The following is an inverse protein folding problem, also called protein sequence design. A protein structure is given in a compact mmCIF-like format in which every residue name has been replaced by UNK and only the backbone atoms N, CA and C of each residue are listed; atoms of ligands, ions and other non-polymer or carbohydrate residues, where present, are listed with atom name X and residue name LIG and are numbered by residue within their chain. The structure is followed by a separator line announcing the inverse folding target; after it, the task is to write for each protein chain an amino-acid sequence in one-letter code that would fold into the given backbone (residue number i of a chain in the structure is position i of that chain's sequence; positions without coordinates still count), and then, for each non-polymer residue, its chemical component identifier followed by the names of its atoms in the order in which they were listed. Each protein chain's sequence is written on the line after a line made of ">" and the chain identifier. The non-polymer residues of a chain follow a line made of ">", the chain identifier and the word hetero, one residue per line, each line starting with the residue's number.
data_IF_743780326455
#
_entry.id   IF_743780326455
#
_cell.length_a   1.000
_cell.length_b   1.000
_cell.length_c   1.000
_cell.angle_alpha   90.00
_cell.angle_beta   90.00
_cell.angle_gamma   90.00
#
_symmetry.space_group_name_H-M   'P 1'
#
loop_
_entity.id
_entity.type
_entity.pdbx_description
1 polymer ?
#
# COMPACT_ATOMS: atom_id res chain seq x y z
N UNK A 1 -4.09 -3.39 12.73
CA UNK A 1 -2.86 -2.95 11.79
C UNK A 1 -4.13 -4.26 9.90
N UNK A 2 -4.78 -3.71 9.27
CA UNK A 2 -4.93 -4.00 8.18
C UNK A 2 -3.77 -3.57 6.90
N UNK A 3 -3.68 -4.85 5.89
CA UNK A 3 -2.61 -4.80 4.95
C UNK A 3 -3.43 -4.77 3.66
N UNK A 4 -2.99 -4.45 2.93
CA UNK A 4 -3.83 -4.36 1.07
C UNK A 4 -2.96 -4.01 0.50
N UNK A 5 -2.95 -4.91 -0.77
CA UNK A 5 -1.74 -5.01 -1.40
C UNK A 5 -2.50 -5.28 -2.94
N UNK A 6 -3.20 -4.26 -3.50
CA UNK A 6 -3.84 -4.41 -5.00
C UNK A 6 -2.64 -3.77 -5.92
N UNK A 7 -3.05 -4.22 -7.00
CA UNK A 7 -2.19 -3.54 -8.11
C UNK A 7 -2.90 -2.31 -8.63
N UNK A 8 -2.29 -1.33 -8.59
CA UNK A 8 -2.98 -0.02 -9.33
C UNK A 8 -3.08 -0.07 -10.81
N UNK A 9 -4.13 0.65 -11.40
CA UNK A 9 -5.45 1.43 -10.40
C UNK A 9 -6.74 0.10 -10.12
N UNK A 10 -6.35 -0.81 -9.99
CA UNK A 10 -7.18 -1.93 -9.84
C UNK A 10 -8.28 -2.18 -8.65
N UNK A 11 -8.03 -1.35 -7.63
CA UNK A 11 -9.19 -1.68 -6.25
C UNK A 11 -10.01 0.11 -6.74
N UNK A 12 -10.88 -0.12 -6.69
CA UNK A 12 -11.97 0.46 -6.94
C UNK A 12 -12.28 1.56 -5.65
N UNK A 13 -12.43 1.11 -4.63
CA UNK A 13 -12.73 1.22 -3.49
C UNK A 13 -12.08 1.25 -2.41
N UNK A 14 -12.45 -0.24 -2.14
CA UNK A 14 -11.35 -0.62 -0.76
C UNK A 14 -12.04 -0.38 0.70
N UNK A 15 -13.59 -0.79 0.65
CA UNK A 15 -14.18 -0.08 2.05
C UNK A 15 -13.86 -0.91 3.52
N UNK A 16 -13.82 -2.05 3.31
CA UNK A 16 -13.29 -2.69 4.54
C UNK A 16 -11.88 -2.24 4.98
N UNK A 17 -11.08 -1.26 4.36
CA UNK A 17 -9.99 -0.35 4.79
C UNK A 17 -10.52 0.82 5.89
N UNK A 18 -11.97 1.27 5.40
CA UNK A 18 -12.42 2.59 5.97
C UNK A 18 -12.71 2.09 7.28
N UNK A 19 -12.92 0.58 7.45
CA UNK A 19 -14.11 0.61 8.81
C UNK A 19 -12.74 0.36 9.69
N UNK A 20 -11.63 -0.02 9.44
CA UNK A 20 -9.95 -0.26 10.02
C UNK A 20 -10.08 1.02 10.94
N UNK A 21 -10.14 2.16 10.32
CA UNK A 21 -9.76 3.71 11.40
C UNK A 21 -11.28 3.61 12.17
N UNK A 22 -12.03 3.43 11.91
CA UNK A 22 -13.01 3.37 13.10
C UNK A 22 -13.53 2.97 14.34
N UNK A 23 -12.19 1.73 14.06
CA UNK A 23 -12.34 0.49 14.97
C UNK A 23 -10.83 1.23 16.07
N UNK A 24 -10.34 1.91 15.45
CA UNK A 24 -9.18 2.31 16.13
C UNK A 24 -7.93 1.79 15.52
N UNK A 25 -8.03 1.02 14.15
CA UNK A 25 -6.54 -0.03 13.46
C UNK A 25 -5.87 1.25 12.76
N UNK A 26 -4.50 0.71 12.39
CA UNK A 26 -3.82 1.41 11.27
C UNK A 26 -4.45 0.38 10.21
N UNK A 27 -4.20 1.52 8.79
CA UNK A 27 -4.13 0.67 7.74
C UNK A 27 -2.27 0.74 6.86
N UNK A 28 -1.99 -0.24 5.98
CA UNK A 28 -1.27 0.10 6.13
C UNK A 28 -1.19 -0.87 3.81
N UNK A 29 -1.57 -0.33 3.26
CA UNK A 29 -1.78 -0.46 2.02
C UNK A 29 -1.21 0.75 0.66
N UNK A 30 -1.41 0.22 -0.44
CA UNK A 30 -0.79 0.48 -1.59
C UNK A 30 -1.81 1.86 -1.92
N UNK A 31 -1.73 2.97 -2.27
CA UNK A 31 -2.15 3.75 -2.90
C UNK A 31 -2.81 3.55 -3.85
N UNK A 32 -4.54 3.21 -3.52
CA UNK A 32 -4.89 3.09 -4.52
C UNK A 32 -6.66 3.10 -4.13
N UNK A 33 -7.49 3.72 -4.80
CA UNK A 33 -9.02 3.24 -4.05
C UNK A 33 -8.94 4.66 -2.91
N UNK A 34 -9.43 4.32 -1.98
CA UNK A 34 -10.31 4.89 -0.63
C UNK A 34 -9.24 5.87 -0.07
N UNK A 35 -8.03 4.44 -0.60
CA UNK A 35 -6.15 4.79 0.69
C UNK A 35 -5.62 6.28 0.16
N UNK A 36 -5.97 6.28 -1.23
CA UNK A 36 -5.13 7.72 -2.23
C UNK A 36 -6.06 8.67 -1.79
N UNK A 37 -7.38 8.92 -1.79
CA UNK A 37 -7.99 9.74 -0.77
C UNK A 37 -7.79 10.15 0.77
N UNK A 38 -7.66 9.16 1.31
CA UNK A 38 -8.12 9.31 2.68
C UNK A 38 -6.43 9.26 3.71
N UNK A 39 -5.19 8.65 2.72
CA UNK A 39 -4.27 8.38 3.45
C UNK A 39 -3.62 9.76 4.22
N UNK A 40 -3.31 9.40 5.62
CA UNK A 40 -2.89 10.30 6.59
C UNK A 40 -1.26 9.51 7.48
N UNK A 41 -0.07 9.85 7.15
CA UNK A 41 0.72 9.15 8.06
C UNK A 41 0.42 8.99 9.47
N UNK A 42 -0.30 9.61 10.00
CA UNK A 42 -1.47 8.96 11.25
C UNK A 42 -1.58 7.85 11.71
N UNK A 43 -2.70 7.88 10.41
CA UNK A 43 -3.77 6.60 10.56
C UNK A 43 -2.84 5.02 9.88
N UNK A 44 -1.35 5.18 9.54
CA UNK A 44 -0.75 4.72 8.94
C UNK A 44 0.12 4.93 7.93
N UNK A 45 0.63 3.54 6.84
CA UNK A 45 1.59 3.45 5.73
C UNK A 45 0.67 3.16 4.74
N UNK A 46 1.24 4.16 3.75
CA UNK A 46 0.96 3.63 1.74
C UNK A 46 2.49 3.03 1.08
N UNK A 47 1.80 1.96 1.05
CA UNK A 47 3.04 1.27 -0.33
C UNK A 47 3.26 1.85 -1.22
N UNK A 48 4.08 2.14 -1.95
CA UNK A 48 4.55 2.45 -3.40
C UNK A 48 4.54 4.38 -3.42
N UNK A 49 4.41 4.72 -1.90
CA UNK A 49 3.84 6.63 -1.93
C UNK A 49 4.60 6.93 -3.36
N UNK A 50 3.57 7.94 -3.72
CA UNK A 50 4.27 9.21 -4.81
C UNK A 50 4.46 8.08 -5.97
N UNK A 51 4.26 6.78 -6.53
CA UNK A 51 3.63 6.02 -7.80
C UNK A 51 2.55 6.29 -8.30
N UNK A 52 2.17 7.02 -9.25
CA UNK A 52 1.29 7.14 -10.21
C UNK A 52 0.92 5.97 -9.91
N UNK A 53 -0.27 5.80 -10.53
CA UNK A 53 -1.24 4.30 -11.55
C UNK A 53 0.15 4.47 -13.20
N UNK A 54 0.36 3.68 -13.14
CA UNK A 54 1.14 3.75 -14.60
C UNK A 54 -0.14 3.04 -15.18
N UNK A 55 -0.95 3.71 -16.02
CA UNK A 55 -1.81 3.31 -17.35
C UNK A 55 -1.45 2.56 -18.35
N UNK A 56 -1.12 1.78 -17.90
CA UNK A 56 -0.56 1.02 -19.76
C UNK A 56 -1.26 1.19 -20.71
N UNK A 57 -0.85 2.10 -21.77
CA UNK A 57 -1.79 2.62 -22.64
C UNK A 57 -2.18 1.11 -23.56
N UNK A 58 -3.38 1.38 -24.01
CA UNK A 58 -4.08 0.45 -24.88
C UNK A 58 -3.29 -0.15 -26.15
N UNK A 59 -2.75 0.19 -26.31
CA UNK A 59 -1.53 0.50 -27.45
C UNK A 59 0.03 -0.43 -27.50
N UNK A 60 0.22 -0.67 -26.00
CA UNK A 60 1.37 -1.43 -25.84
C UNK A 60 1.27 -2.66 -25.96
N UNK A 61 2.29 -3.10 -26.61
CA UNK A 61 2.60 -4.63 -26.86
C UNK A 61 1.71 -5.52 -25.56
N UNK A 62 1.26 -6.82 -25.54
CA UNK A 62 0.99 -7.67 -24.33
C UNK A 62 2.64 -8.07 -23.60
N UNK A 63 3.93 -8.34 -24.06
CA UNK A 63 5.01 -8.61 -23.21
C UNK A 63 5.38 -7.14 -22.72
N UNK A 64 5.32 -5.95 -23.16
CA UNK A 64 5.80 -4.37 -22.50
C UNK A 64 4.56 -4.64 -21.56
N UNK A 65 3.29 -4.86 -21.40
CA UNK A 65 2.62 -4.53 -20.52
C UNK A 65 3.05 -5.24 -19.15
N UNK A 66 3.20 -6.81 -19.86
CA UNK A 66 3.54 -7.69 -18.14
C UNK A 66 4.77 -7.24 -17.76
N UNK A 67 6.02 -6.98 -18.44
CA UNK A 67 7.03 -5.95 -17.57
C UNK A 67 7.10 -5.23 -16.76
N UNK A 68 5.97 -4.12 -17.18
CA UNK A 68 5.49 -2.78 -16.79
C UNK A 68 4.53 -3.40 -15.16
N UNK A 69 4.10 -4.52 -15.56
CA UNK A 69 3.39 -5.06 -14.34
C UNK A 69 3.89 -5.65 -12.95
N UNK A 70 5.08 -6.29 -13.45
CA UNK A 70 5.77 -6.84 -12.99
C UNK A 70 6.84 -6.24 -12.45
N UNK A 71 7.23 -4.89 -12.98
CA UNK A 71 8.01 -3.85 -12.52
C UNK A 71 7.65 -3.32 -11.19
N UNK A 72 6.31 -3.33 -11.51
CA UNK A 72 5.29 -2.60 -10.33
C UNK A 72 5.10 -3.29 -9.32
N UNK A 73 4.99 -4.90 -9.44
CA UNK A 73 4.87 -5.04 -8.24
C UNK A 73 6.32 -5.24 -7.33
N UNK A 74 7.09 -5.37 -7.91
CA UNK A 74 8.69 -5.45 -7.66
C UNK A 74 9.15 -3.90 -6.92
N UNK A 75 8.67 -2.99 -6.87
CA UNK A 75 8.48 -1.69 -6.34
C UNK A 75 7.47 -1.64 -5.04
N UNK A 76 6.73 -2.16 -5.16
CA UNK A 76 5.58 -2.33 -3.83
C UNK A 76 5.48 -3.38 -3.32
N UNK A 77 6.01 -4.57 -3.63
CA UNK A 77 6.64 -5.27 -2.88
C UNK A 77 8.22 -4.81 -1.97
N UNK A 78 8.58 -4.41 -2.70
CA UNK A 78 10.08 -3.41 -1.89
C UNK A 78 9.55 -2.34 -1.10
N UNK A 79 9.02 -1.67 -1.43
CA UNK A 79 8.14 -0.70 -0.48
C UNK A 79 7.60 -1.29 0.80
N UNK A 80 6.98 -2.50 0.97
CA UNK A 80 6.28 -3.05 1.75
C UNK A 80 7.47 -3.64 2.77
N UNK A 81 7.94 -4.27 2.04
CA UNK A 81 9.35 -4.87 3.26
C UNK A 81 9.81 -3.48 3.84
N UNK A 82 10.43 -2.55 3.57
CA UNK A 82 11.07 -1.42 4.00
C UNK A 82 9.78 -0.74 5.04
N UNK A 83 8.74 -1.06 5.04
CA UNK A 83 7.56 -0.69 5.39
C UNK A 83 7.79 -1.24 7.01
N UNK A 84 8.06 -2.46 6.62
CA UNK A 84 7.71 -3.68 7.78
C UNK A 84 8.94 -3.74 8.33
N UNK A 85 9.98 -3.70 7.99
CA UNK A 85 10.89 -3.73 8.22
C UNK A 85 11.58 -2.81 9.46
N UNK A 86 11.41 -1.44 9.18
CA UNK A 86 11.96 -0.02 9.52
C UNK A 86 11.09 0.87 10.11
N UNK A 87 9.81 0.27 10.23
CA UNK A 87 8.60 0.96 10.69
C UNK A 87 7.59 0.25 11.52
N UNK A 88 7.44 -1.18 11.36
CA UNK A 88 5.41 -1.71 11.87
C UNK A 88 6.43 -3.06 12.84
N UNK A 89 7.59 -3.28 11.94
CA UNK A 89 8.01 -4.34 13.78
C UNK A 89 8.60 -3.88 14.39
N UNK A 90 9.46 -2.61 14.34
CA UNK A 90 10.00 -1.92 15.57
C UNK A 90 9.22 -1.73 16.25
N UNK A 91 8.01 -0.70 15.50
CA UNK A 91 7.03 0.07 16.46
C UNK A 91 6.17 -0.87 17.50
N UNK A 92 6.02 -2.25 16.43
CA UNK A 92 5.42 -3.36 17.50
C UNK A 92 6.14 -4.07 18.66
N UNK A 93 6.84 -3.92 18.29
CA UNK A 93 7.67 -5.33 19.38
C UNK A 93 8.69 -4.31 20.11
N UNK A 94 9.25 -3.21 19.84
CA UNK A 94 10.02 -1.98 20.91
C UNK A 94 9.43 -1.32 21.47
N UNK A 95 8.68 -2.43 22.45
CA UNK A 95 7.94 -1.81 23.56
C UNK A 95 8.58 -1.01 24.99
N UNK A 96 8.35 0.02 25.21
CA UNK A 96 8.94 -0.11 27.24
C UNK A 96 7.96 -1.14 27.75
N UNK A 97 8.73 -1.09 29.34
CA UNK A 97 8.53 -2.19 30.34
C UNK A 97 6.94 -2.75 30.26
N UNK A 98 6.31 -1.05 30.48
CA UNK A 98 4.94 -0.85 30.23
C UNK A 98 4.29 -1.49 29.26
N UNK A 99 4.48 -1.89 28.03
CA UNK A 99 3.49 -2.41 26.61
C UNK A 99 3.59 -1.08 25.46
#
# INVERSE_FOLDING_TARGET
>A
MWINTPRRPWEACGTSGMKVLVNGGLNCSVSDGWWDEAYDPALGWAIGAGGAAEITDATVGAEEAAARDAAGDERDAASLYEILERSIVPEFYDRDPAG
#
